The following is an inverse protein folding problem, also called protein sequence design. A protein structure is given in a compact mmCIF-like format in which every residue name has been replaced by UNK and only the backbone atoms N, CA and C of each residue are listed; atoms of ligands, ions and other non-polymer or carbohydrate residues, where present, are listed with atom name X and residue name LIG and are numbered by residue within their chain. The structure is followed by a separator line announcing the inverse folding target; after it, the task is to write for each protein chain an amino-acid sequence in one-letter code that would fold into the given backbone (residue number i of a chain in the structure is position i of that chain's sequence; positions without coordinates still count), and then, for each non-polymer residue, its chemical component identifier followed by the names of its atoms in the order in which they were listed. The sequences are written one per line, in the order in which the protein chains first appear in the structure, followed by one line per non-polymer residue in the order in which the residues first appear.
data_IF_891547809623
#
_entry.id   IF_891547809623
#
_cell.length_a   1.000
_cell.length_b   1.000
_cell.length_c   1.000
_cell.angle_alpha   90.00
_cell.angle_beta   90.00
_cell.angle_gamma   90.00
#
_symmetry.space_group_name_H-M   'P 1'
#
loop_
_entity.id
_entity.type
_entity.pdbx_description
1 polymer ?
#
# COMPACT_ATOMS: atom_id res chain seq x y z
N UNK A 1 28.86 8.64 14.38
CA UNK A 1 27.41 8.63 13.57
C UNK A 1 27.43 10.08 12.39
N UNK A 2 27.79 11.15 12.67
CA UNK A 2 27.84 11.95 11.94
C UNK A 2 28.20 12.05 10.87
N UNK A 3 29.91 11.31 10.57
CA UNK A 3 30.61 10.46 9.48
C UNK A 3 29.50 9.57 8.67
N UNK A 4 28.86 8.95 9.34
CA UNK A 4 28.49 7.70 8.74
C UNK A 4 27.67 8.42 7.92
N UNK A 5 26.38 9.59 8.09
CA UNK A 5 25.51 10.19 7.56
C UNK A 5 25.98 11.00 6.51
N UNK A 6 27.37 11.70 6.66
CA UNK A 6 27.42 12.13 5.47
C UNK A 6 28.22 11.30 4.39
N UNK A 7 28.64 10.43 4.90
CA UNK A 7 29.14 9.17 3.40
C UNK A 7 27.56 8.61 2.88
N UNK A 8 26.91 8.05 3.96
CA UNK A 8 25.86 7.79 3.33
C UNK A 8 24.95 9.21 2.33
N UNK A 9 24.98 10.63 2.60
CA UNK A 9 24.44 11.30 1.65
C UNK A 9 25.17 11.63 0.63
N UNK A 10 26.82 11.57 0.40
CA UNK A 10 27.19 11.72 -0.91
C UNK A 10 27.04 10.36 -1.57
N UNK A 11 26.93 9.34 -1.39
CA UNK A 11 26.48 8.05 -1.80
C UNK A 11 25.21 8.47 -2.44
N UNK A 12 23.82 8.83 -1.95
CA UNK A 12 22.68 9.07 -2.68
C UNK A 12 22.89 10.15 -3.85
N UNK A 13 23.43 11.17 -3.23
CA UNK A 13 23.73 12.52 -4.11
C UNK A 13 24.48 11.81 -5.69
N UNK A 14 25.23 11.09 -5.42
CA UNK A 14 26.68 10.11 -6.47
C UNK A 14 25.45 9.23 -7.08
N UNK A 15 24.25 8.44 -6.25
CA UNK A 15 24.20 7.59 -6.78
C UNK A 15 24.51 6.60 -6.97
N UNK A 16 25.69 6.54 -6.10
CA UNK A 16 26.66 4.97 -6.05
C UNK A 16 25.99 4.23 -5.10
N UNK A 17 26.21 3.13 -5.14
CA UNK A 17 25.85 1.57 -4.30
C UNK A 17 26.68 1.92 -3.35
N UNK A 18 26.64 1.56 -2.00
CA UNK A 18 26.79 1.30 -0.48
C UNK A 18 27.25 -0.21 -0.10
N UNK A 19 28.28 -1.03 0.56
CA UNK A 19 28.60 -1.83 0.87
C UNK A 19 28.63 -1.62 2.82
N UNK A 20 29.04 -2.39 3.62
CA UNK A 20 28.65 -2.14 4.75
C UNK A 20 28.10 -3.73 5.76
N UNK A 21 28.89 -3.91 6.68
CA UNK A 21 28.90 -4.63 7.79
C UNK A 21 27.84 -4.64 8.47
N UNK A 22 26.69 -5.49 8.67
CA UNK A 22 25.43 -4.87 9.52
C UNK A 22 25.44 -6.35 10.45
N UNK A 23 24.68 -5.66 11.57
CA UNK A 23 24.29 -6.98 12.88
C UNK A 23 22.31 -6.21 13.03
N UNK A 24 22.19 -7.28 13.08
CA UNK A 24 20.57 -7.57 13.42
C UNK A 24 19.81 -7.22 14.53
N UNK A 25 18.65 -7.49 14.96
CA UNK A 25 18.64 -7.57 16.04
C UNK A 25 18.90 -8.95 17.06
N UNK A 26 19.09 -9.78 16.09
CA UNK A 26 19.31 -11.07 16.75
C UNK A 26 20.88 -11.72 16.29
N UNK A 27 21.64 -10.29 16.43
CA UNK A 27 22.69 -10.20 16.41
C UNK A 27 23.79 -11.07 15.19
N UNK A 28 22.94 -11.49 14.29
CA UNK A 28 23.53 -11.97 13.03
C UNK A 28 24.26 -10.83 12.16
N UNK A 29 25.81 -11.22 12.02
CA UNK A 29 26.40 -10.46 10.80
C UNK A 29 26.70 -10.58 9.87
N UNK A 30 25.90 -9.80 8.78
CA UNK A 30 26.13 -9.88 7.40
C UNK A 30 27.07 -8.50 6.64
N UNK A 31 27.22 -8.95 5.36
CA UNK A 31 27.53 -8.03 4.03
C UNK A 31 26.61 -7.30 3.56
N UNK A 32 25.80 -6.08 3.28
CA UNK A 32 25.38 -5.86 2.46
C UNK A 32 25.58 -4.95 1.79
N UNK A 33 25.02 -4.73 0.34
CA UNK A 33 25.35 -4.25 -1.01
C UNK A 33 23.82 -3.96 -1.35
N UNK A 34 24.11 -2.27 -1.14
CA UNK A 34 22.48 -1.35 -1.31
C UNK A 34 22.31 -0.33 -2.28
N UNK A 35 21.68 0.00 -2.75
CA UNK A 35 21.25 1.07 -3.43
C UNK A 35 20.66 2.51 -2.53
N UNK A 36 21.63 3.36 -1.80
CA UNK A 36 20.77 3.89 -1.28
C UNK A 36 19.48 5.08 -1.32
N UNK A 37 18.46 4.73 -1.00
CA UNK A 37 17.31 5.72 -1.62
C UNK A 37 17.11 6.89 -0.30
N UNK A 38 16.59 6.95 0.57
CA UNK A 38 16.50 8.15 1.59
C UNK A 38 17.13 7.57 3.11
N UNK A 39 17.74 8.56 3.36
CA UNK A 39 18.29 8.78 5.20
C UNK A 39 17.45 9.84 5.65
N UNK A 40 17.04 8.81 6.68
CA UNK A 40 16.05 9.87 7.85
C UNK A 40 16.69 9.62 9.12
N UNK A 41 15.71 10.66 9.91
CA UNK A 41 15.92 10.75 11.09
C UNK A 41 14.68 10.21 12.04
N UNK A 42 14.55 9.68 13.26
CA UNK A 42 13.68 9.18 13.89
C UNK A 42 13.40 9.55 15.02
N UNK A 43 12.57 10.51 15.61
CA UNK A 43 12.63 11.00 16.87
C UNK A 43 11.66 9.63 17.82
N UNK A 44 12.16 9.33 18.92
CA UNK A 44 11.76 8.04 19.59
C UNK A 44 11.24 8.51 20.98
N UNK A 45 10.81 9.62 20.83
CA UNK A 45 10.40 10.36 22.61
C UNK A 45 11.19 9.98 23.52
N UNK A 46 11.26 8.74 24.08
CA UNK A 46 11.77 8.10 25.75
C UNK A 46 13.32 7.88 25.52
N UNK A 47 13.81 7.18 24.10
CA UNK A 47 15.13 7.11 23.85
C UNK A 47 15.57 7.90 22.90
N UNK A 48 15.36 9.36 22.28
CA UNK A 48 16.09 10.22 21.89
C UNK A 48 15.82 9.58 19.99
N UNK A 49 17.26 10.29 19.48
CA UNK A 49 16.58 10.85 18.02
C UNK A 49 17.88 9.28 17.47
N UNK A 50 17.10 8.65 16.32
CA UNK A 50 17.66 7.50 15.82
C UNK A 50 17.96 7.69 14.14
N UNK A 51 19.04 7.46 13.29
CA UNK A 51 19.03 7.24 11.87
C UNK A 51 19.08 6.30 11.48
N UNK A 52 18.33 6.38 10.19
CA UNK A 52 18.30 5.40 9.45
C UNK A 52 18.29 5.28 7.89
N UNK A 53 18.99 4.07 7.23
CA UNK A 53 18.10 3.91 5.84
C UNK A 53 17.88 3.23 5.13
N UNK A 54 16.92 3.74 4.26
CA UNK A 54 16.00 2.59 3.35
C UNK A 54 16.63 2.57 1.96
N UNK A 55 16.90 1.77 1.79
CA UNK A 55 17.38 0.86 0.61
C UNK A 55 17.27 -0.42 -0.11
N UNK A 56 17.54 -0.51 -1.25
CA UNK A 56 17.25 -1.56 -2.05
C UNK A 56 18.38 -2.51 -1.81
N UNK A 57 17.65 -3.61 -1.18
CA UNK A 57 19.29 -5.05 -0.69
C UNK A 57 19.48 -5.69 -1.58
N UNK A 58 20.33 -6.08 -2.44
CA UNK A 58 20.96 -6.67 -3.28
C UNK A 58 20.87 -8.38 -3.15
N UNK A 59 21.46 -8.72 -1.05
CA UNK A 59 21.55 -9.82 -0.61
C UNK A 59 19.68 -10.48 -0.41
N UNK A 60 19.11 -9.58 0.16
CA UNK A 60 17.45 -9.61 -0.05
C UNK A 60 16.69 -9.56 -1.06
N UNK A 61 16.97 -9.13 -2.22
CA UNK A 61 16.05 -8.98 -3.33
C UNK A 61 15.16 -7.64 -2.61
N UNK A 62 14.81 -6.70 -1.90
CA UNK A 62 14.20 -6.26 -1.24
C UNK A 62 14.44 -4.83 -0.52
N UNK A 63 13.49 -3.98 -0.56
CA UNK A 63 13.74 -2.41 -0.07
C UNK A 63 13.97 -3.06 1.49
N UNK A 64 14.49 -2.50 2.19
CA UNK A 64 15.01 -2.31 3.68
C UNK A 64 15.18 -1.51 4.16
N UNK A 65 14.81 -0.86 5.66
CA UNK A 65 15.59 0.11 6.60
C UNK A 65 16.28 -0.63 7.38
N UNK A 66 17.84 0.28 7.28
CA UNK A 66 18.61 -0.46 7.99
C UNK A 66 19.29 1.19 9.17
N UNK A 67 19.02 0.61 10.52
CA UNK A 67 19.25 1.55 11.31
C UNK A 67 21.21 1.60 10.97
N UNK A 68 21.30 2.89 11.38
CA UNK A 68 22.92 3.45 11.04
C UNK A 68 23.42 3.07 12.31
N UNK A 69 22.84 2.96 13.59
CA UNK A 69 23.92 2.07 14.90
C UNK A 69 24.80 1.01 14.57
N UNK A 70 23.84 0.28 13.87
CA UNK A 70 24.51 -1.23 13.85
C UNK A 70 25.30 -1.18 12.28
N UNK A 71 25.13 -0.48 11.84
CA UNK A 71 26.30 -0.27 10.49
C UNK A 71 27.88 -0.10 10.59
N UNK A 72 28.61 -0.83 10.17
CA UNK A 72 30.06 -0.96 10.43
C UNK A 72 30.59 -0.94 8.90
N UNK A 73 32.09 -0.17 8.90
CA UNK A 73 32.96 0.11 7.48
C UNK A 73 32.30 0.41 6.32
N UNK A 74 31.17 0.94 5.83
CA UNK A 74 30.57 1.49 5.01
C UNK A 74 31.51 1.94 4.23
N UNK A 75 31.15 1.69 3.27
CA UNK A 75 31.98 1.87 1.72
C UNK A 75 31.43 2.11 0.42
N UNK A 76 31.29 3.47 0.11
CA UNK A 76 30.81 3.54 -1.38
C UNK A 76 31.84 2.73 -2.86
N UNK A 77 30.72 2.38 -3.15
CA UNK A 77 31.56 1.69 -4.46
C UNK A 77 31.54 2.33 -5.75
N UNK A 78 31.80 1.94 -6.54
CA UNK A 78 32.07 2.41 -7.99
C UNK A 78 31.14 2.71 -8.85
N UNK A 79 30.04 1.60 -8.13
CA UNK A 79 28.76 1.13 -9.53
C UNK A 79 28.16 2.47 -8.68
N UNK A 80 27.32 2.54 -9.59
CA UNK A 80 25.91 3.59 -9.70
C UNK A 80 24.63 2.91 -9.99
N UNK A 81 24.02 3.64 -9.38
CA UNK A 81 22.42 3.01 -9.56
C UNK A 81 21.83 4.19 -10.65
N UNK A 82 20.90 2.96 -11.50
CA UNK A 82 20.06 4.37 -11.69
C UNK A 82 18.54 4.55 -10.52
N UNK A 83 18.40 5.72 -10.24
CA UNK A 83 17.05 5.90 -9.26
C UNK A 83 15.82 5.23 -9.69
N UNK A 84 15.58 5.73 -11.34
CA UNK A 84 14.42 5.13 -12.21
C UNK A 84 14.18 3.48 -12.28
N UNK A 85 15.21 2.79 -11.33
CA UNK A 85 14.86 1.40 -11.11
C UNK A 85 14.25 1.08 -9.95
N UNK A 86 14.11 2.02 -8.78
CA UNK A 86 13.61 2.00 -7.58
C UNK A 86 12.54 2.66 -7.33
N UNK A 87 11.76 3.30 -8.59
CA UNK A 87 10.70 3.88 -9.12
C UNK A 87 9.25 3.37 -8.03
N UNK A 88 9.28 1.95 -8.46
CA UNK A 88 8.22 1.46 -7.54
C UNK A 88 8.38 1.70 -5.95
N UNK A 89 9.55 1.90 -5.01
CA UNK A 89 9.82 2.06 -3.88
C UNK A 89 8.99 3.48 -3.27
N UNK A 90 8.01 3.35 -2.49
CA UNK A 90 7.10 4.24 -1.58
C UNK A 90 7.88 4.07 -0.62
N UNK A 91 8.55 5.09 -0.29
CA UNK A 91 9.17 5.21 1.08
C UNK A 91 8.21 5.66 2.66
N UNK A 92 7.49 5.93 2.00
CA UNK A 92 5.85 6.38 3.38
C UNK A 92 5.42 5.27 3.45
N UNK A 93 4.35 4.18 2.41
CA UNK A 93 4.04 3.21 2.90
C UNK A 93 5.08 1.93 3.72
N UNK A 94 6.46 2.43 3.10
CA UNK A 94 7.23 1.08 3.86
C UNK A 94 7.59 1.56 5.19
N UNK A 95 6.92 2.75 5.91
CA UNK A 95 7.14 3.53 6.87
C UNK A 95 5.96 2.83 7.76
N UNK A 96 5.30 3.19 7.47
CA UNK A 96 3.74 3.10 8.05
C UNK A 96 3.37 1.64 8.84
N UNK A 97 4.20 0.81 8.54
CA UNK A 97 4.14 -0.33 9.10
C UNK A 97 4.99 -0.53 10.83
N UNK A 98 6.18 0.66 10.47
CA UNK A 98 6.54 0.57 11.76
C UNK A 98 7.35 1.78 12.55
N UNK A 99 6.85 2.81 11.81
CA UNK A 99 7.42 4.20 12.13
C UNK A 99 6.12 5.15 11.99
N UNK A 100 6.04 6.23 13.26
CA UNK A 100 5.11 7.49 13.16
C UNK A 100 5.89 8.22 12.18
N UNK A 101 4.85 8.58 10.91
CA UNK A 101 5.38 9.81 9.93
C UNK A 101 5.57 11.22 11.05
N UNK A 102 4.60 11.53 11.98
CA UNK A 102 4.75 12.83 12.78
C UNK A 102 6.15 13.03 13.08
N UNK A 103 7.07 11.52 13.23
CA UNK A 103 8.40 11.39 14.09
C UNK A 103 9.86 11.34 13.08
N UNK A 104 8.94 11.15 12.03
CA UNK A 104 10.32 11.24 10.58
C UNK A 104 10.28 12.52 9.73
N UNK A 105 11.86 13.23 9.83
CA UNK A 105 12.52 14.33 9.22
C UNK A 105 13.53 13.71 8.20
N UNK A 106 13.27 13.77 6.94
CA UNK A 106 14.00 12.65 5.49
C UNK A 106 15.42 13.90 5.85
N UNK A 107 16.41 13.73 5.98
CA UNK A 107 17.86 13.79 6.04
C UNK A 107 18.31 14.12 4.30
N UNK A 108 18.42 13.40 3.68
CA UNK A 108 18.88 13.49 2.40
C UNK A 108 17.54 11.88 1.51
N UNK A 109 17.56 12.20 0.48
CA UNK A 109 16.34 11.40 -0.64
C UNK A 109 17.30 11.29 -2.59
N UNK A 110 17.21 10.19 -2.84
CA UNK A 110 17.39 10.26 -4.22
C UNK A 110 16.35 11.17 -5.15
N UNK A 111 16.90 12.38 -5.37
CA UNK A 111 16.12 12.88 -6.43
C UNK A 111 16.15 12.07 -7.81
N UNK A 112 14.53 11.30 -8.18
CA UNK A 112 14.56 10.94 -9.49
C UNK A 112 14.66 12.24 -10.16
N UNK A 113 15.21 12.12 -11.48
CA UNK A 113 15.68 13.43 -12.82
C UNK A 113 14.12 13.84 -13.18
N UNK A 114 13.36 14.73 -12.75
CA UNK A 114 12.32 15.57 -13.13
C UNK A 114 12.68 15.00 -15.19
N UNK A 115 12.02 13.94 -15.94
CA UNK A 115 11.85 14.27 -17.02
C UNK A 115 10.68 15.63 -16.98
N UNK A 116 11.42 16.29 -18.05
CA UNK A 116 10.68 17.63 -19.01
C UNK A 116 9.36 17.01 -18.98
N UNK A 117 8.39 16.63 -18.24
CA UNK A 117 6.83 16.77 -18.24
C UNK A 117 6.51 17.98 -19.43
N UNK A 118 6.49 16.89 -20.61
CA UNK A 118 5.38 17.51 -21.59
C UNK A 118 4.12 17.96 -21.09
N UNK A 119 3.65 19.05 -20.48
CA UNK A 119 2.49 18.98 -19.46
C UNK A 119 1.61 19.19 -20.80
N UNK A 120 0.97 17.25 -20.52
CA UNK A 120 0.13 17.57 -21.12
C UNK A 120 -1.19 17.99 -20.31
N UNK A 121 -1.81 18.82 -21.18
CA UNK A 121 -2.84 19.43 -20.51
C UNK A 121 -4.10 18.50 -19.42
N UNK A 122 -4.10 18.20 -18.51
CA UNK A 122 -4.67 17.74 -17.35
C UNK A 122 -6.29 17.81 -18.63
N UNK A 123 -6.99 16.74 -18.91
CA UNK A 123 -8.04 16.81 -19.35
C UNK A 123 -9.02 17.42 -18.57
N UNK A 124 -9.60 18.72 -18.55
CA UNK A 124 -10.88 19.21 -17.71
C UNK A 124 -11.39 18.43 -16.82
N UNK A 125 -11.77 18.12 -15.67
CA UNK A 125 -12.42 17.39 -15.03
C UNK A 125 -14.05 17.52 -15.66
N UNK A 126 -14.85 16.48 -15.49
CA UNK A 126 -15.94 16.39 -16.42
C UNK A 126 -16.26 17.68 -14.99
N UNK A 127 -18.06 18.45 -15.42
CA UNK A 127 -18.80 19.18 -14.93
C UNK A 127 -19.41 18.50 -13.43
N UNK A 128 -19.14 18.98 -12.52
CA UNK A 128 -19.47 18.46 -11.21
C UNK A 128 -20.86 18.51 -10.80
N UNK A 129 -21.31 17.24 -10.76
CA UNK A 129 -22.75 17.08 -9.79
C UNK A 129 -23.12 18.17 -8.74
N UNK A 130 -24.95 18.29 -9.09
CA UNK A 130 -24.90 19.41 -8.02
C UNK A 130 -25.68 19.22 -6.96
N UNK A 131 -25.72 17.93 -6.30
CA UNK A 131 -26.09 17.71 -4.91
C UNK A 131 -24.33 17.67 -4.21
N UNK A 132 -24.49 17.21 -2.70
CA UNK A 132 -23.41 17.19 -2.11
C UNK A 132 -24.19 15.74 -1.26
N UNK A 133 -23.18 14.88 -1.55
CA UNK A 133 -23.30 13.38 -1.17
C UNK A 133 -22.87 12.58 0.14
N UNK A 134 -23.35 11.76 0.50
CA UNK A 134 -23.00 11.23 2.06
C UNK A 134 -23.62 11.99 3.43
N UNK A 135 -23.06 11.42 4.26
CA UNK A 135 -23.60 12.15 5.51
C UNK A 135 -22.54 12.98 6.37
N UNK A 136 -22.67 13.90 7.31
CA UNK A 136 -22.42 15.12 7.89
C UNK A 136 -21.62 13.82 9.43
N UNK A 137 -20.32 13.95 8.79
CA UNK A 137 -20.04 12.98 10.55
C UNK A 137 -18.76 14.12 11.12
N UNK A 138 -19.15 14.36 12.32
CA UNK A 138 -18.14 15.50 13.04
C UNK A 138 -17.08 14.95 13.55
N UNK A 139 -17.14 13.95 13.78
CA UNK A 139 -15.80 12.85 14.38
C UNK A 139 -14.64 12.68 13.40
N UNK A 140 -15.32 12.40 12.29
CA UNK A 140 -13.90 11.98 11.90
C UNK A 140 -12.96 12.94 10.85
N UNK A 141 -11.98 13.58 11.56
CA UNK A 141 -10.74 14.02 10.46
C UNK A 141 -10.24 13.12 9.97
N UNK A 142 -10.24 13.17 8.16
CA UNK A 142 -10.21 12.84 7.45
C UNK A 142 -8.95 13.80 6.74
N UNK A 143 -7.87 12.80 7.53
CA UNK A 143 -6.59 13.44 6.99
C UNK A 143 -6.48 13.16 5.54
N UNK A 144 -5.92 13.96 4.96
CA UNK A 144 -5.80 13.73 2.97
C UNK A 144 -4.07 12.79 3.23
N UNK A 145 -4.32 11.87 3.17
CA UNK A 145 -2.75 10.90 2.56
C UNK A 145 -2.77 11.54 1.53
N UNK A 146 -2.06 12.19 1.01
CA UNK A 146 -1.30 12.39 -0.13
C UNK A 146 -0.88 11.17 -0.46
N UNK A 147 -1.10 10.49 -1.55
CA UNK A 147 -0.85 9.37 -2.16
C UNK A 147 0.40 9.39 -2.58
N UNK A 148 1.48 8.86 -1.96
CA UNK A 148 2.80 8.56 -2.51
C UNK A 148 3.02 8.42 -4.03
N UNK A 149 3.26 9.23 -4.62
CA UNK A 149 3.52 9.36 -6.11
C UNK A 149 3.95 7.98 -6.56
N UNK A 150 3.21 6.72 -6.78
CA UNK A 150 3.59 5.59 -7.57
C UNK A 150 4.24 6.04 -8.44
N UNK A 151 5.41 5.59 -8.47
CA UNK A 151 6.84 5.48 -9.49
C UNK A 151 6.69 4.85 -10.16
N UNK A 152 5.64 3.84 -10.36
CA UNK A 152 5.29 2.76 -11.19
C UNK A 152 5.76 3.10 -12.86
N UNK A 153 6.14 3.56 -13.48
CA UNK A 153 5.71 4.63 -14.55
C UNK A 153 4.37 4.76 -14.76
N UNK A 154 3.56 5.18 -13.97
CA UNK A 154 2.38 5.43 -13.91
C UNK A 154 2.20 7.01 -13.37
N UNK A 155 0.88 7.76 -14.11
CA UNK A 155 0.07 7.20 -14.84
C UNK A 155 0.58 7.01 -16.08
N UNK A 156 0.46 5.45 -16.44
CA UNK A 156 0.45 5.22 -17.95
C UNK A 156 -0.75 5.77 -18.98
N UNK A 157 -0.51 5.69 -20.36
CA UNK A 157 -0.96 5.73 -21.47
C UNK A 157 -1.93 4.39 -21.55
N UNK A 158 -3.15 4.51 -21.37
CA UNK A 158 -4.17 3.15 -21.87
C UNK A 158 -4.88 3.39 -23.58
N UNK A 159 -4.72 2.57 -24.15
CA UNK A 159 -5.20 2.47 -25.55
C UNK A 159 -6.28 1.47 -25.35
N UNK A 160 -7.52 1.47 -25.38
CA UNK A 160 -8.20 0.56 -25.93
C UNK A 160 -9.93 1.01 -26.55
N UNK A 161 -10.09 0.35 -27.63
CA UNK A 161 -11.67 0.46 -28.48
C UNK A 161 -12.75 0.38 -27.22
N UNK A 162 -12.61 -0.51 -25.87
CA UNK A 162 -13.67 -0.03 -24.92
C UNK A 162 -13.87 1.24 -24.18
N UNK A 163 -12.11 1.86 -24.47
CA UNK A 163 -12.62 2.95 -23.54
C UNK A 163 -12.97 4.41 -24.80
N UNK A 164 -13.93 5.08 -23.66
CA UNK A 164 -14.67 5.90 -24.55
C UNK A 164 -13.82 7.38 -24.77
N UNK A 165 -13.86 7.67 -26.15
CA UNK A 165 -12.27 8.43 -26.77
C UNK A 165 -11.13 7.37 -27.27
N UNK A 166 -11.09 6.42 -27.03
CA UNK A 166 -10.36 5.62 -27.29
C UNK A 166 -8.89 6.05 -26.41
N UNK A 167 -8.71 6.29 -25.68
CA UNK A 167 -7.56 6.68 -24.46
C UNK A 167 -8.12 7.07 -23.37
N UNK A 168 -7.21 6.77 -22.32
CA UNK A 168 -7.26 7.38 -20.29
C UNK A 168 -6.02 7.22 -20.39
N UNK A 169 -5.87 7.65 -18.91
CA UNK A 169 -4.46 7.41 -17.55
C UNK A 169 -4.99 6.15 -17.25
N UNK A 170 -3.98 5.16 -16.85
CA UNK A 170 -4.08 4.20 -15.63
C UNK A 170 -2.93 5.04 -14.91
N UNK A 171 -3.51 4.71 -13.71
CA UNK A 171 -3.04 5.23 -12.37
C UNK A 171 -2.62 4.19 -11.59
N UNK A 172 -2.71 3.01 -11.63
CA UNK A 172 -2.09 2.12 -10.81
C UNK A 172 -1.86 0.77 -11.87
N UNK A 173 -1.16 0.22 -11.44
CA UNK A 173 -1.37 -1.76 -11.58
C UNK A 173 -2.29 -2.24 -11.03
N UNK A 174 -3.39 -1.91 -9.90
CA UNK A 174 -4.76 -2.45 -10.29
C UNK A 174 -5.59 -1.86 -11.10
N UNK A 175 -5.10 -0.85 -11.46
CA UNK A 175 -6.27 -0.65 -12.83
C UNK A 175 -6.09 -0.94 -13.96
N UNK A 176 -4.71 -1.10 -14.55
CA UNK A 176 -4.12 -1.96 -15.45
C UNK A 176 -4.87 -3.22 -15.16
N UNK A 177 -4.61 -4.02 -13.95
CA UNK A 177 -5.22 -5.83 -13.73
C UNK A 177 -7.17 -5.55 -14.39
N UNK A 178 -7.60 -4.40 -14.01
CA UNK A 178 -8.88 -4.16 -14.44
C UNK A 178 -9.15 -3.69 -15.78
N UNK A 179 -8.56 -2.74 -16.51
CA UNK A 179 -8.84 -2.70 -17.50
C UNK A 179 -8.50 -3.61 -18.94
N UNK A 180 -7.40 -4.68 -18.49
CA UNK A 180 -7.14 -6.02 -19.31
C UNK A 180 -8.84 -6.78 -18.86
N UNK A 181 -9.56 -7.05 -17.96
CA UNK A 181 -10.20 -7.73 -17.65
C UNK A 181 -11.31 -7.20 -18.71
N UNK A 182 -11.61 -5.71 -18.50
CA UNK A 182 -12.56 -5.18 -19.00
C UNK A 182 -12.39 -5.55 -20.49
N UNK A 183 -11.32 -5.06 -21.20
CA UNK A 183 -10.88 -5.08 -22.62
C UNK A 183 -11.58 -6.58 -22.82
N UNK A 184 -11.06 -7.26 -22.09
CA UNK A 184 -11.47 -9.03 -22.26
C UNK A 184 -12.54 -9.86 -22.46
N UNK A 185 -13.68 -8.75 -22.05
CA UNK A 185 -14.94 -8.98 -21.36
C UNK A 185 -15.88 -8.81 -22.69
N UNK A 186 -16.59 -9.84 -23.13
CA UNK A 186 -17.53 -9.34 -24.21
C UNK A 186 -18.76 -8.73 -24.03
N UNK A 187 -19.35 -9.05 -22.74
CA UNK A 187 -20.16 -8.39 -22.33
C UNK A 187 -20.38 -6.60 -21.56
N UNK A 188 -18.89 -6.04 -21.62
CA UNK A 188 -18.49 -4.68 -21.94
C UNK A 188 -18.72 -3.98 -23.09
N UNK A 189 -19.27 -3.09 -23.37
CA UNK A 189 -19.57 -2.36 -24.96
C UNK A 189 -18.68 -1.18 -24.33
N UNK A 190 -18.49 -0.17 -23.03
CA UNK A 190 -17.40 0.64 -22.93
C UNK A 190 -17.24 1.12 -21.77
N UNK A 191 -16.04 1.76 -21.77
CA UNK A 191 -15.62 2.17 -20.18
C UNK A 191 -15.34 3.79 -19.81
N UNK A 192 -15.43 4.81 -19.10
CA UNK A 192 -15.02 5.64 -18.49
C UNK A 192 -14.22 5.72 -17.78
N UNK A 193 -12.89 6.42 -17.56
CA UNK A 193 -12.15 6.45 -16.45
C UNK A 193 -12.27 7.73 -15.63
N UNK A 194 -12.28 7.46 -14.72
CA UNK A 194 -12.43 9.00 -13.53
C UNK A 194 -13.46 9.82 -14.86
N UNK A 195 -14.63 9.69 -14.70
CA UNK A 195 -15.60 9.93 -15.44
C UNK A 195 -16.75 11.30 -15.30
N UNK A 196 -16.34 11.45 -13.84
CA UNK A 196 -17.43 12.62 -13.19
C UNK A 196 -17.08 13.03 -11.92
N UNK A 197 -17.22 14.30 -11.72
CA UNK A 197 -16.71 14.61 -10.21
C UNK A 197 -18.23 14.68 -9.63
N UNK A 198 -17.81 14.36 -7.97
CA UNK A 198 -18.69 14.52 -7.10
C UNK A 198 -18.41 15.08 -5.81
N UNK A 199 -19.57 15.96 -5.01
CA UNK A 199 -18.91 16.76 -4.34
C UNK A 199 -19.58 15.65 -2.94
N UNK A 200 -19.19 15.38 -1.66
CA UNK A 200 -19.40 14.75 -0.41
C UNK A 200 -18.87 15.36 0.19
N UNK A 201 -19.14 14.98 1.75
CA UNK A 201 -18.93 15.44 2.85
C UNK A 201 -17.43 14.03 3.61
N UNK A 202 -16.55 14.99 3.52
CA UNK A 202 -15.48 14.36 3.87
C UNK A 202 -15.17 14.89 5.89
N UNK A 203 -16.31 14.08 6.74
CA UNK A 203 -16.42 14.53 7.92
C UNK A 203 -17.55 15.34 8.25
N UNK A 204 -16.97 17.06 8.76
CA UNK A 204 -18.15 17.82 8.51
C UNK A 204 -17.60 18.96 7.00
N UNK A 205 -16.26 18.80 6.44
CA UNK A 205 -15.93 19.42 5.48
C UNK A 205 -16.74 18.70 3.88
N UNK A 206 -17.12 19.17 3.09
CA UNK A 206 -17.43 19.49 1.67
C UNK A 206 -16.23 19.16 0.93
N UNK A 207 -15.66 18.06 0.13
CA UNK A 207 -14.79 17.84 -0.85
C UNK A 207 -15.19 17.53 -1.88
N UNK A 208 -14.31 17.31 -2.97
CA UNK A 208 -14.83 16.72 -4.30
C UNK A 208 -13.92 15.33 -4.47
N UNK A 209 -14.66 14.38 -5.20
CA UNK A 209 -14.29 13.08 -5.46
C UNK A 209 -14.63 12.64 -6.64
N UNK A 210 -13.64 12.17 -7.32
CA UNK A 210 -13.85 11.56 -8.56
C UNK A 210 -13.78 9.75 -8.35
N UNK A 211 -14.43 9.12 -8.71
CA UNK A 211 -14.84 7.48 -9.21
C UNK A 211 -14.12 7.17 -10.14
N UNK A 212 -13.41 5.46 -9.56
CA UNK A 212 -12.28 5.29 -10.99
C UNK A 212 -12.81 4.89 -12.06
N UNK A 213 -14.36 4.51 -12.52
CA UNK A 213 -14.87 3.93 -13.58
C UNK A 213 -16.72 4.32 -13.57
N UNK A 214 -16.69 4.29 -15.15
CA UNK A 214 -18.04 4.32 -15.42
C UNK A 214 -18.26 3.40 -16.65
N UNK A 215 -18.67 1.89 -15.88
CA UNK A 215 -18.76 0.35 -17.21
C UNK A 215 -20.16 0.73 -17.65
N UNK A 216 -20.16 0.45 -19.11
CA UNK A 216 -21.19 0.03 -20.16
C UNK A 216 -21.65 -1.24 -20.66
N UNK A 217 -22.57 -1.75 -20.05
CA UNK A 217 -22.87 -3.56 -20.37
C UNK A 217 -23.38 -3.46 -21.53
N UNK A 218 -23.46 -4.17 -22.38
CA UNK A 218 -24.79 -4.22 -23.65
C UNK A 218 -25.83 -4.63 -23.13
N UNK A 219 -26.17 -5.44 -21.78
CA UNK A 219 -27.53 -5.41 -21.84
C UNK A 219 -27.96 -3.82 -21.06
N UNK A 220 -27.43 -2.90 -21.51
CA UNK A 220 -28.05 -1.98 -20.66
C UNK A 220 -27.51 -0.96 -19.51
N UNK A 221 -26.76 -2.33 -18.81
CA UNK A 221 -26.69 -1.82 -17.50
C UNK A 221 -24.95 -0.74 -17.46
N UNK A 222 -25.54 0.42 -16.34
CA UNK A 222 -24.49 0.95 -15.98
C UNK A 222 -24.19 0.95 -14.65
N UNK A 223 -23.15 0.20 -14.31
CA UNK A 223 -21.97 0.44 -13.26
C UNK A 223 -20.86 1.42 -12.87
N UNK A 224 -21.20 2.11 -12.14
CA UNK A 224 -19.88 2.55 -11.50
C UNK A 224 -19.05 1.76 -10.32
N UNK A 225 -17.15 1.80 -10.88
CA UNK A 225 -16.65 1.03 -9.96
C UNK A 225 -15.78 1.75 -9.45
N UNK A 226 -15.08 1.06 -8.41
CA UNK A 226 -14.32 1.79 -7.47
C UNK A 226 -13.24 0.67 -7.36
N UNK A 227 -12.03 0.93 -7.60
CA UNK A 227 -10.96 -0.27 -7.92
C UNK A 227 -10.30 -0.02 -6.40
N UNK A 228 -10.32 -0.64 -5.59
CA UNK A 228 -9.30 -0.94 -4.05
C UNK A 228 -8.95 -1.97 -3.56
N UNK A 229 -7.78 -1.74 -2.76
CA UNK A 229 -7.15 -3.22 -2.16
C UNK A 229 -8.95 -3.24 -1.02
N UNK A 230 -8.34 -4.70 -0.81
CA UNK A 230 -9.00 -5.21 0.68
C UNK A 230 -8.42 -4.20 1.82
N UNK A 231 -7.55 -4.03 2.00
CA UNK A 231 -7.20 -3.20 2.81
C UNK A 231 -7.52 -2.12 3.12
N UNK A 232 -7.70 -1.33 2.31
CA UNK A 232 -8.18 -0.21 2.06
C UNK A 232 -9.91 0.16 2.11
N UNK A 233 -10.30 -0.70 1.50
CA UNK A 233 -11.78 -0.49 1.77
C UNK A 233 -12.18 -0.57 3.10
N UNK A 234 -11.51 -1.27 4.04
CA UNK A 234 -11.95 -0.76 5.69
C UNK A 234 -11.56 0.46 6.00
N UNK A 235 -10.74 1.63 5.16
CA UNK A 235 -10.41 3.04 5.40
C UNK A 235 -12.04 3.41 6.02
N UNK A 236 -11.66 4.35 6.76
CA UNK A 236 -13.41 5.68 7.49
C UNK A 236 -13.60 6.16 5.84
N UNK A 237 -12.30 6.82 5.54
CA UNK A 237 -12.08 7.85 4.40
C UNK A 237 -13.02 7.41 3.26
N UNK A 238 -12.46 5.52 2.94
CA UNK A 238 -12.97 5.16 2.11
C UNK A 238 -14.42 5.28 1.64
N UNK A 239 -15.00 4.44 3.34
CA UNK A 239 -16.25 4.21 3.41
C UNK A 239 -17.24 5.96 3.65
N UNK A 240 -16.19 6.43 3.61
CA UNK A 240 -17.34 7.98 3.27
C UNK A 240 -17.41 8.05 1.91
N UNK A 241 -16.54 7.69 1.09
CA UNK A 241 -16.49 7.97 -0.72
C UNK A 241 -17.60 6.99 -0.82
N UNK A 242 -17.43 5.80 -0.47
CA UNK A 242 -18.33 4.41 -0.95
C UNK A 242 -19.92 5.22 -0.39
N UNK A 243 -20.15 5.71 0.56
CA UNK A 243 -21.03 6.21 0.42
C UNK A 243 -22.26 7.49 0.16
N UNK A 244 -20.92 8.14 -0.32
CA UNK A 244 -21.55 9.23 -1.14
C UNK A 244 -21.80 8.85 -2.65
N UNK A 245 -20.91 7.62 -3.30
CA UNK A 245 -21.44 7.65 -4.31
C UNK A 245 -22.10 6.37 -4.80
N UNK A 246 -22.34 5.65 -3.50
CA UNK A 246 -23.77 5.03 -3.81
C UNK A 246 -24.70 5.83 -3.49
N UNK A 247 -24.84 6.53 -2.94
CA UNK A 247 -26.07 7.96 -2.90
C UNK A 247 -26.21 8.26 -4.58
N UNK A 248 -25.20 8.71 -4.92
CA UNK A 248 -24.81 9.55 -6.16
C UNK A 248 -25.36 8.36 -7.16
N UNK A 249 -25.37 6.92 -7.21
CA UNK A 249 -25.35 5.84 -8.33
C UNK A 249 -26.98 5.56 -8.39
N UNK A 250 -27.32 5.35 -6.59
CA UNK A 250 -29.03 5.51 -6.93
C UNK A 250 -30.16 6.47 -6.98
N UNK A 251 -29.19 7.86 -7.09
CA UNK A 251 -30.22 8.96 -8.10
C UNK A 251 -30.12 9.27 -9.41
N UNK A 252 -28.97 8.39 -9.66
CA UNK A 252 -28.83 8.35 -11.28
C UNK A 252 -29.32 7.16 -12.36
N UNK A 253 -29.66 6.46 -11.36
CA UNK A 253 -29.73 5.17 -11.83
C UNK A 253 -28.98 4.48 -12.48
N UNK A 254 -27.62 4.35 -11.93
CA UNK A 254 -26.60 3.56 -11.64
C UNK A 254 -26.38 2.47 -10.60
N UNK A 255 -25.84 1.45 -11.20
CA UNK A 255 -25.33 0.43 -10.59
C UNK A 255 -24.19 0.52 -9.87
N UNK A 256 -23.47 0.51 -8.20
CA UNK A 256 -22.09 0.85 -7.82
C UNK A 256 -21.60 -0.28 -7.08
N UNK A 257 -20.46 -0.59 -7.61
CA UNK A 257 -19.35 -1.68 -7.11
C UNK A 257 -18.45 -1.34 -6.23
N UNK A 258 -17.92 -2.11 -5.82
CA UNK A 258 -16.44 -1.97 -5.02
C UNK A 258 -15.66 -3.29 -5.38
N UNK A 259 -14.43 -3.10 -6.44
CA UNK A 259 -13.70 -3.86 -7.29
C UNK A 259 -13.01 -4.19 -6.05
N UNK A 260 -12.81 -5.13 -5.35
CA UNK A 260 -11.70 -5.32 -4.68
C UNK A 260 -10.96 -6.41 -4.97
N UNK A 261 -9.80 -6.17 -4.54
CA UNK A 261 -8.19 -7.03 -4.83
C UNK A 261 -7.99 -7.10 -3.60
N UNK A 262 -6.93 -8.40 -3.57
CA UNK A 262 -5.64 -8.46 -2.93
C UNK A 262 -4.58 -7.46 -3.30
N UNK A 263 -3.86 -6.88 -2.72
CA UNK A 263 -2.36 -6.05 -3.02
C UNK A 263 -1.71 -7.04 -3.38
N UNK A 264 -1.06 -6.28 -4.50
CA UNK A 264 -0.08 -6.76 -5.54
C UNK A 264 1.43 -6.49 -4.76
N UNK A 265 1.59 -6.64 -3.76
CA UNK A 265 2.67 -6.73 -2.41
C UNK A 265 3.12 -8.10 -2.11
N UNK A 266 4.26 -8.62 -1.57
CA UNK A 266 4.46 -9.67 -0.70
C UNK A 266 3.63 -9.45 0.75
N UNK A 267 3.62 -8.22 1.50
CA UNK A 267 2.96 -8.30 2.50
C UNK A 267 1.21 -7.86 2.62
N UNK A 268 1.10 -7.34 1.15
CA UNK A 268 -0.47 -7.11 1.44
C UNK A 268 -1.08 -8.33 0.60
N UNK A 269 -0.40 -8.98 0.04
CA UNK A 269 -1.06 -9.96 -0.81
C UNK A 269 -1.09 -11.43 0.28
N UNK A 270 -0.47 -11.21 1.19
CA UNK A 270 -0.57 -12.70 2.07
C UNK A 270 -1.15 -12.14 3.21
N UNK A 271 -2.12 -10.87 3.14
CA UNK A 271 -3.15 -10.89 4.28
C UNK A 271 -4.77 -11.41 3.92
N UNK A 272 -4.86 -11.41 2.60
CA UNK A 272 -5.88 -12.12 1.92
C UNK A 272 -5.58 -13.23 0.76
N UNK A 273 -6.80 -13.86 0.81
CA UNK A 273 -6.83 -14.80 -0.16
C UNK A 273 -7.15 -14.67 -1.10
N UNK A 274 -6.80 -15.26 -2.37
CA UNK A 274 -7.87 -14.81 -3.77
C UNK A 274 -9.28 -15.19 -3.75
N UNK A 275 -9.86 -15.64 -2.88
CA UNK A 275 -11.10 -16.16 -2.21
C UNK A 275 -11.74 -14.93 -1.79
N UNK A 276 -10.99 -13.93 -1.28
CA UNK A 276 -11.16 -12.70 -0.74
C UNK A 276 -11.84 -11.56 -1.64
N UNK A 277 -11.47 -11.87 -3.27
CA UNK A 277 -11.82 -10.53 -4.13
C UNK A 277 -12.88 -11.03 -4.93
N UNK A 278 -13.53 -9.70 -5.25
CA UNK A 278 -14.53 -9.79 -5.75
C UNK A 278 -14.96 -8.52 -6.30
N UNK A 279 -16.53 -8.33 -7.09
CA UNK A 279 -16.99 -7.52 -7.28
C UNK A 279 -17.97 -7.53 -6.55
N UNK A 280 -17.94 -6.66 -5.47
CA UNK A 280 -19.02 -6.40 -4.57
C UNK A 280 -20.16 -5.14 -4.62
N UNK A 281 -21.08 -5.77 -5.05
CA UNK A 281 -22.85 -4.89 -4.81
C UNK A 281 -22.60 -3.69 -3.85
N UNK A 282 -22.09 -4.59 -2.40
CA UNK A 282 -22.34 -3.82 -1.17
C UNK A 282 -20.74 -3.93 -0.62
N UNK A 283 -20.61 -2.04 -0.44
CA UNK A 283 -19.35 -1.82 0.16
C UNK A 283 -19.08 -2.62 1.92
N UNK A 284 -20.08 -2.73 2.47
CA UNK A 284 -20.44 -3.09 3.65
C UNK A 284 -19.78 -4.41 3.38
N UNK A 285 -20.39 -5.48 2.58
CA UNK A 285 -20.36 -6.63 2.56
C UNK A 285 -18.63 -7.15 2.20
N UNK A 286 -18.08 -6.11 1.25
CA UNK A 286 -16.20 -6.14 1.09
C UNK A 286 -15.41 -5.72 2.22
N UNK A 287 -16.32 -4.80 3.31
CA UNK A 287 -15.58 -4.67 4.76
C UNK A 287 -15.42 -5.50 5.55
N UNK A 288 -16.54 -6.12 5.52
CA UNK A 288 -16.95 -7.52 6.28
C UNK A 288 -15.88 -8.82 6.18
N UNK A 289 -16.06 -9.00 4.78
CA UNK A 289 -15.26 -9.39 4.41
C UNK A 289 -13.77 -9.43 4.59
N UNK A 290 -12.84 -8.18 4.13
CA UNK A 290 -11.67 -8.10 4.34
C UNK A 290 -11.82 -7.95 6.11
N UNK A 291 -12.38 -7.80 7.00
CA UNK A 291 -12.25 -7.30 8.57
C UNK A 291 -12.48 -9.10 9.28
N UNK A 292 -13.24 -9.79 8.86
CA UNK A 292 -13.30 -11.43 9.26
C UNK A 292 -12.13 -12.09 8.98
N UNK A 293 -11.20 -11.47 7.54
CA UNK A 293 -10.36 -12.33 7.21
C UNK A 293 -8.90 -11.43 8.36
N UNK A 294 -8.61 -10.71 8.19
CA UNK A 294 -7.59 -10.24 9.63
C UNK A 294 -7.85 -10.53 10.49
N UNK A 295 -9.07 -10.67 11.27
CA UNK A 295 -9.38 -11.09 12.47
C UNK A 295 -9.20 -12.37 12.38
N UNK A 296 -9.29 -13.45 11.60
CA UNK A 296 -8.97 -14.71 11.62
C UNK A 296 -7.71 -14.91 11.36
N UNK A 297 -6.61 -14.31 10.93
CA UNK A 297 -5.19 -14.04 10.49
C UNK A 297 -4.49 -13.75 11.92
N UNK A 298 -5.83 -13.11 12.52
CA UNK A 298 -4.88 -13.07 14.45
C UNK A 298 -5.18 -13.69 15.14
N UNK A 299 -6.12 -14.64 15.04
CA UNK A 299 -6.53 -15.55 15.96
C UNK A 299 -5.31 -16.96 15.49
N UNK A 300 -5.54 -17.28 14.42
CA UNK A 300 -4.54 -17.83 13.63
C UNK A 300 -2.47 -17.93 14.59
N UNK A 301 -2.33 -16.61 14.09
CA UNK A 301 -1.38 -16.09 14.99
C UNK A 301 -1.18 -16.64 16.09
N UNK A 302 -1.84 -15.64 16.82
CA UNK A 302 -2.31 -15.92 18.34
C UNK A 302 -2.18 -17.25 19.01
N UNK A 303 -2.82 -18.28 18.32
CA UNK A 303 -2.71 -19.63 18.56
C UNK A 303 -0.91 -20.35 18.36
N UNK A 304 -0.86 -19.97 16.89
CA UNK A 304 0.72 -20.33 16.76
C UNK A 304 1.61 -19.87 17.84
N UNK A 305 1.59 -18.66 18.23
CA UNK A 305 2.15 -18.04 19.26
C UNK A 305 2.05 -18.79 20.46
N UNK A 306 0.99 -19.33 21.04
CA UNK A 306 0.94 -19.95 22.33
C UNK A 306 1.32 -21.15 21.97
N UNK A 307 1.37 -22.05 21.09
CA UNK A 307 1.89 -23.25 20.98
C UNK A 307 3.36 -22.86 20.78
N UNK A 308 3.79 -22.11 20.16
CA UNK A 308 5.41 -22.01 20.00
C UNK A 308 5.84 -21.40 21.46
N UNK A 309 5.34 -21.13 22.31
CA UNK A 309 5.79 -20.89 24.08
C UNK A 309 5.05 -21.84 24.83
N UNK A 310 4.36 -22.55 24.68
CA UNK A 310 3.59 -23.56 25.81
C UNK A 310 3.85 -24.92 24.91
N UNK A 311 3.97 -25.18 23.72
CA UNK A 311 3.91 -26.30 22.83
C UNK A 311 5.41 -27.33 24.31
N UNK A 312 6.03 -26.78 24.19
CA UNK A 312 7.43 -27.31 24.74
C UNK A 312 7.00 -28.18 26.43
N UNK A 313 6.01 -26.91 27.32
CA UNK A 313 5.96 -27.07 28.22
C UNK A 313 4.84 -28.44 28.67
N UNK A 314 3.95 -28.23 27.42
CA UNK A 314 3.04 -29.47 27.39
C UNK A 314 3.55 -30.64 27.43
N UNK A 315 4.16 -30.91 26.12
CA UNK A 315 4.86 -32.04 26.18
C UNK A 315 6.11 -32.63 27.70
N UNK A 316 6.51 -31.86 27.69
CA UNK A 316 7.60 -32.02 29.39
C UNK A 316 6.46 -32.71 30.23
N UNK A 317 5.21 -31.56 30.68
CA UNK A 317 4.54 -31.90 31.88
C UNK A 317 3.56 -33.60 31.69
N UNK A 318 3.05 -34.13 30.18
CA UNK A 318 2.54 -35.23 29.68
C UNK A 318 4.03 -36.62 29.97
N UNK A 319 5.28 -36.06 29.48
CA UNK A 319 6.39 -36.91 29.70
C UNK A 319 6.30 -37.32 31.47
N UNK A 320 6.30 -36.04 32.26
CA UNK A 320 6.93 -36.68 33.76
C UNK A 320 5.18 -37.39 34.31
N UNK A 321 4.22 -37.07 33.69
CA UNK A 321 2.48 -37.63 34.42
C UNK A 321 3.32 -39.24 33.76
N UNK A 322 3.42 -39.37 32.87
CA UNK A 322 3.65 -41.07 32.39
C UNK A 322 4.51 -41.52 33.15
N UNK A 323 6.00 -40.96 33.65
CA UNK A 323 6.58 -41.37 34.42
C UNK A 323 6.38 -41.65 35.41
N UNK A 324 5.53 -40.56 36.60
CA UNK A 324 4.82 -40.90 37.90
C UNK A 324 3.96 -41.91 37.54
N UNK A 325 2.97 -42.38 36.64
CA UNK A 325 2.36 -43.36 36.26
C UNK A 325 3.25 -44.53 36.45
N UNK A 326 3.92 -44.93 35.52
CA UNK A 326 4.96 -46.06 35.75
C UNK A 326 5.43 -45.89 36.89
N UNK A 327 5.46 -44.94 37.69
CA UNK A 327 6.58 -45.15 39.13
C UNK A 327 5.53 -46.41 40.63
N UNK A 328 4.19 -45.64 40.27
CA UNK A 328 2.86 -46.11 40.67
C UNK A 328 2.60 -47.49 40.31
N UNK A 329 2.80 -48.12 39.33
CA UNK A 329 2.80 -49.34 39.03
C UNK A 329 3.74 -50.35 38.79
N UNK A 330 4.47 -50.12 40.16
CA UNK A 330 5.89 -50.77 40.09
C UNK A 330 6.10 -51.02 41.75
#
# INVERSE_FOLDING_TARGET
MREKRRRISEAIESKKKISFSYVDAEGKKTTRTVCPLVLFEYDKYLEGIRYYLTAFCELDFDYRTFRLDRMRKIRSLAEVFEPNEFSDFDFYEKLGTVFTRKRVRIIKRVDAGKKSGRQVRSLLPPTAATGVYGSVNDDIEIEEHIYGNFNDDYPKEWYSSKVKGGFCLCRSPLEEMEFEKLDNDDEVLAYEVEPFKIRYYAGSKVRYYIPDLLVTYRDGRRVIAEIKTLSEVRLEKNQAKFKAIEQYAKEHGYEFEVWARRGIGRLTGAIFDASDEGNYSSWENAVEVATRRIEKNEAERRRKQFWDNWGCLVVIMIGLAFLLIFSFLR
#
